data_IF_937127618549
#
_entry.id   IF_937127618549
#
_cell.length_a   1.000
_cell.length_b   1.000
_cell.length_c   1.000
_cell.angle_alpha   90.00
_cell.angle_beta   90.00
_cell.angle_gamma   90.00
#
_symmetry.space_group_name_H-M   'P 1'
#
loop_
_entity.id
_entity.type
_entity.pdbx_description
1 polymer ?
#
# COMPACT_ATOMS: atom_id res chain seq x y z
N UNK A 1 -15.66 12.43 21.32
CA UNK A 1 -14.43 11.28 20.93
C UNK A 1 -13.52 11.39 22.05
N UNK A 2 -12.95 10.69 22.20
CA UNK A 2 -11.81 10.49 23.51
C UNK A 2 -10.99 11.12 23.16
N UNK A 3 -10.78 11.90 21.89
CA UNK A 3 -9.46 12.26 21.48
C UNK A 3 -9.70 14.07 21.76
N UNK A 4 -10.95 14.60 21.91
CA UNK A 4 -11.92 15.68 21.90
C UNK A 4 -11.03 16.63 20.74
N UNK A 5 -10.63 15.77 19.53
CA UNK A 5 -10.66 16.73 18.25
C UNK A 5 -11.96 16.41 17.62
N UNK A 6 -11.88 17.61 16.49
CA UNK A 6 -12.56 17.24 15.35
C UNK A 6 -12.30 16.50 14.09
N UNK A 7 -13.58 15.94 13.84
CA UNK A 7 -12.98 14.68 12.44
C UNK A 7 -12.20 15.24 11.36
N UNK A 8 -12.08 16.41 11.39
CA UNK A 8 -10.91 17.00 9.95
C UNK A 8 -9.69 16.74 10.51
N UNK A 9 -9.53 16.43 12.23
CA UNK A 9 -8.22 15.75 12.87
C UNK A 9 -7.19 14.78 12.05
N UNK A 10 -8.66 13.77 12.05
CA UNK A 10 -8.32 12.49 11.46
C UNK A 10 -7.39 12.35 9.74
N UNK A 11 -7.64 13.58 8.94
CA UNK A 11 -7.15 14.17 8.37
C UNK A 11 -5.53 14.79 8.07
N UNK A 12 -4.06 14.27 8.62
CA UNK A 12 -3.50 14.58 9.19
C UNK A 12 -2.72 13.74 9.44
N UNK A 13 -1.52 14.54 10.09
CA UNK A 13 -0.07 13.34 10.32
C UNK A 13 -0.11 12.52 11.38
N UNK A 14 -0.32 13.46 12.40
CA UNK A 14 -1.09 12.02 13.57
C UNK A 14 -2.70 11.53 13.27
N UNK A 15 -3.28 12.03 12.36
CA UNK A 15 -4.51 11.25 12.68
C UNK A 15 -4.48 9.74 11.83
N UNK A 16 -3.21 9.83 10.68
CA UNK A 16 -2.63 8.52 10.11
C UNK A 16 -1.49 7.46 11.01
N UNK A 17 -1.36 8.46 12.27
CA UNK A 17 -0.47 7.15 13.17
C UNK A 17 -1.36 7.02 14.48
N UNK A 18 -3.03 7.86 14.43
CA UNK A 18 -3.73 6.93 15.06
C UNK A 18 -4.45 5.83 14.81
N UNK A 19 -4.71 5.94 13.39
CA UNK A 19 -5.60 5.44 12.71
C UNK A 19 -4.69 3.77 12.34
N UNK A 20 -3.21 4.02 12.21
CA UNK A 20 -2.54 3.06 12.26
C UNK A 20 -2.63 2.25 13.44
N UNK A 21 -2.54 2.85 14.35
CA UNK A 21 -2.26 2.35 16.12
C UNK A 21 -3.75 1.63 16.33
N UNK A 22 -4.88 2.14 15.93
CA UNK A 22 -5.91 1.52 15.95
C UNK A 22 -6.05 0.29 15.55
N UNK A 23 -5.86 0.23 13.56
CA UNK A 23 -5.77 -0.76 13.23
C UNK A 23 -5.45 -2.13 13.82
N UNK A 24 -3.65 -1.36 14.70
CA UNK A 24 -3.13 -2.97 15.19
C UNK A 24 -3.72 -3.59 16.10
N UNK A 25 -4.71 -2.77 17.01
CA UNK A 25 -4.94 -3.10 18.11
C UNK A 25 -6.37 -3.89 17.29
N UNK A 26 -7.15 -3.88 16.39
CA UNK A 26 -8.07 -4.76 15.95
C UNK A 26 -7.81 -5.90 14.91
N UNK A 27 -6.42 -5.66 14.94
CA UNK A 27 -5.50 -7.24 13.98
C UNK A 27 -5.50 -8.07 15.39
N UNK A 28 -4.82 -7.46 16.26
CA UNK A 28 -4.48 -7.96 17.45
C UNK A 28 -5.62 -8.83 18.23
N UNK A 29 -7.10 -7.80 18.24
CA UNK A 29 -7.82 -8.44 19.01
C UNK A 29 -8.24 -9.42 18.11
N UNK A 30 -8.76 -9.64 16.92
CA UNK A 30 -8.90 -10.53 15.75
C UNK A 30 -8.05 -11.32 16.01
N UNK A 31 -7.14 -11.43 15.61
CA UNK A 31 -5.74 -12.50 15.80
C UNK A 31 -6.20 -13.95 16.99
N UNK A 32 -6.90 -13.60 17.89
CA UNK A 32 -7.29 -14.12 19.33
C UNK A 32 -8.18 -15.18 18.64
N UNK A 33 -8.98 -14.89 18.29
CA UNK A 33 -10.42 -15.23 17.84
C UNK A 33 -10.05 -16.61 16.22
N UNK A 34 -9.47 -15.69 15.59
CA UNK A 34 -8.62 -16.63 14.49
C UNK A 34 -7.89 -17.69 14.98
N UNK A 35 -7.35 -17.78 15.92
CA UNK A 35 -6.29 -19.39 16.53
C UNK A 35 -7.20 -20.29 16.91
N UNK A 36 -8.12 -19.50 17.14
CA UNK A 36 -9.71 -20.64 17.99
C UNK A 36 -9.70 -21.46 17.02
N UNK A 37 -10.18 -20.33 15.74
CA UNK A 37 -10.60 -21.37 14.70
C UNK A 37 -10.12 -21.71 14.09
N UNK A 38 -8.45 -21.90 13.85
CA UNK A 38 -7.94 -23.06 13.46
C UNK A 38 -8.40 -24.59 13.59
N UNK A 39 -8.12 -25.21 12.70
CA UNK A 39 -8.12 -26.52 12.59
C UNK A 39 -7.21 -27.71 12.75
N UNK A 40 -6.41 -27.65 13.28
CA UNK A 40 -4.79 -28.80 13.22
C UNK A 40 -5.35 -30.01 12.47
N UNK A 41 -4.60 -29.95 11.64
CA UNK A 41 -4.36 -31.35 10.74
C UNK A 41 -5.50 -31.59 9.72
N UNK A 42 -6.52 -30.69 9.83
CA UNK A 42 -7.12 -30.25 8.07
C UNK A 42 -6.19 -29.51 7.56
N UNK A 43 -6.26 -30.18 5.23
CA UNK A 43 -6.09 -29.85 4.56
C UNK A 43 -6.19 -28.24 4.46
N UNK A 44 -4.98 -27.28 4.00
CA UNK A 44 -5.00 -25.79 4.23
C UNK A 44 -4.97 -25.49 2.70
N UNK A 45 -4.90 -26.38 1.35
CA UNK A 45 -4.23 -26.35 0.27
C UNK A 45 -5.04 -27.04 -0.72
N UNK A 46 -6.23 -26.51 -1.22
CA UNK A 46 -6.66 -27.09 -2.78
C UNK A 46 -5.99 -27.53 -3.79
N UNK A 47 -5.99 -29.00 -3.96
CA UNK A 47 -5.55 -29.22 -5.33
C UNK A 47 -5.96 -28.36 -6.38
N UNK A 48 -5.43 -27.71 -7.34
CA UNK A 48 -5.82 -27.09 -8.67
C UNK A 48 -4.63 -27.69 -10.00
N UNK A 49 -5.59 -27.73 -10.98
CA UNK A 49 -4.96 -27.43 -12.71
C UNK A 49 -4.50 -26.03 -12.36
N UNK A 50 -3.48 -26.41 -13.47
CA UNK A 50 -2.89 -24.81 -14.35
C UNK A 50 -3.72 -24.81 -15.36
N UNK A 51 -4.91 -23.61 -15.56
CA UNK A 51 -5.32 -23.01 -16.78
C UNK A 51 -4.36 -22.93 -18.00
N UNK A 52 -4.55 -23.55 -19.11
CA UNK A 52 -3.60 -22.59 -20.39
C UNK A 52 -4.22 -21.38 -20.78
N UNK A 53 -5.59 -21.41 -20.42
CA UNK A 53 -5.40 -19.91 -20.82
C UNK A 53 -6.39 -19.28 -19.01
N UNK A 54 -6.95 -17.48 -18.97
CA UNK A 54 -7.45 -17.46 -17.83
C UNK A 54 -6.96 -15.98 -17.60
N UNK A 55 -7.81 -15.09 -16.82
CA UNK A 55 -7.72 -14.23 -15.85
C UNK A 55 -7.76 -13.98 -14.75
N UNK A 56 -7.57 -13.87 -13.48
CA UNK A 56 -7.48 -13.55 -12.35
C UNK A 56 -6.89 -11.83 -11.62
N UNK A 57 -8.07 -11.77 -10.36
CA UNK A 57 -7.15 -10.67 -9.81
C UNK A 57 -7.43 -11.37 -8.02
N UNK A 58 -6.22 -10.86 -7.48
CA UNK A 58 -6.19 -10.76 -6.19
C UNK A 58 -5.95 -9.61 -5.62
N UNK A 59 -7.08 -9.26 -4.32
CA UNK A 59 -7.54 -7.82 -3.83
C UNK A 59 -7.10 -8.04 -2.08
N UNK A 60 -6.36 -7.16 -1.75
CA UNK A 60 -6.56 -7.03 -0.21
C UNK A 60 -5.79 -6.13 0.66
N UNK A 61 -5.98 -5.94 1.58
CA UNK A 61 -5.64 -4.62 2.60
C UNK A 61 -4.55 -5.12 2.85
N UNK A 62 -3.12 -4.69 2.50
CA UNK A 62 -1.68 -4.84 3.07
C UNK A 62 -1.89 -3.11 3.97
N UNK A 63 -1.10 -3.75 4.79
CA UNK A 63 -0.50 -2.73 6.12
C UNK A 63 -0.62 -0.91 5.57
N UNK A 64 -0.30 -0.92 4.43
CA UNK A 64 0.07 0.52 3.75
C UNK A 64 -1.32 1.42 2.74
N UNK A 65 -2.03 0.04 2.56
CA UNK A 65 -3.52 0.33 1.88
C UNK A 65 -3.95 -0.79 0.92
N UNK A 66 -5.21 -0.22 -0.05
CA UNK A 66 -4.89 -0.91 -0.97
C UNK A 66 -4.00 -1.60 -1.55
N UNK A 67 -4.10 -3.08 -1.72
CA UNK A 67 -3.64 -3.75 -3.07
C UNK A 67 -4.02 -5.08 -3.84
N UNK A 68 -3.59 -4.93 -5.24
CA UNK A 68 -4.12 -5.37 -5.97
C UNK A 68 -3.30 -6.18 -7.40
N UNK A 69 -3.23 -7.44 -7.40
CA UNK A 69 -2.59 -8.09 -8.13
C UNK A 69 -3.34 -8.67 -9.31
N UNK A 70 -3.19 -8.20 -10.60
CA UNK A 70 -4.10 -8.91 -11.77
C UNK A 70 -2.97 -9.80 -12.78
N UNK A 71 -3.30 -10.92 -13.29
CA UNK A 71 -2.94 -11.71 -13.77
C UNK A 71 -3.74 -12.19 -15.18
N UNK A 72 -3.21 -12.87 -16.34
CA UNK A 72 -3.64 -13.25 -17.43
C UNK A 72 -2.58 -14.54 -18.03
N UNK A 73 -2.93 -15.43 -18.14
CA UNK A 73 -2.32 -16.78 -18.78
C UNK A 73 -3.07 -17.55 -20.13
N UNK A 74 -1.91 -17.38 -20.73
CA UNK A 74 -1.84 -18.18 -22.31
C UNK A 74 -0.98 -19.07 -22.41
N UNK A 75 -1.69 -20.42 -23.19
CA UNK A 75 -0.56 -21.87 -23.29
C UNK A 75 0.24 -22.35 -21.87
N UNK A 76 -0.50 -21.83 -20.68
CA UNK A 76 0.27 -22.36 -19.31
C UNK A 76 1.02 -21.45 -19.18
N UNK A 77 1.17 -19.99 -19.68
CA UNK A 77 2.30 -19.37 -18.90
C UNK A 77 1.33 -18.25 -18.52
N UNK A 78 2.57 -17.42 -17.32
CA UNK A 78 1.53 -15.76 -17.47
C UNK A 78 2.20 -15.18 -18.50
N UNK A 79 0.97 -14.50 -19.11
CA UNK A 79 1.33 -13.52 -20.45
C UNK A 79 1.23 -12.25 -19.75
N UNK A 80 0.68 -11.43 -18.60
CA UNK A 80 0.80 -10.26 -18.19
C UNK A 80 0.48 -10.40 -16.63
N UNK A 81 1.36 -9.84 -15.95
CA UNK A 81 1.14 -9.70 -14.67
C UNK A 81 1.38 -8.18 -14.26
N UNK A 82 0.47 -7.63 -13.45
CA UNK A 82 -0.06 -6.70 -13.28
C UNK A 82 -0.18 -6.18 -11.70
N UNK A 83 0.75 -5.10 -11.04
CA UNK A 83 0.64 -4.65 -9.52
C UNK A 83 0.54 -3.26 -9.29
N UNK A 84 -1.18 -2.80 -8.50
CA UNK A 84 -1.26 -2.19 -8.00
C UNK A 84 -1.18 -1.66 -6.75
N UNK A 85 -0.17 -1.18 -5.81
CA UNK A 85 -0.02 -1.37 -4.42
C UNK A 85 -0.13 -0.42 -3.59
N UNK A 86 0.07 -0.47 -2.73
CA UNK A 86 -0.77 0.52 -1.95
C UNK A 86 0.06 2.08 -1.70
N UNK A 87 1.49 2.05 -1.81
CA UNK A 87 2.44 3.37 -2.05
C UNK A 87 2.51 3.64 -3.32
N UNK A 88 1.65 2.91 -4.54
CA UNK A 88 1.72 3.67 -5.89
C UNK A 88 0.38 4.62 -5.30
N UNK A 89 -0.74 4.62 -4.96
CA UNK A 89 -1.68 5.79 -4.39
C UNK A 89 -1.16 6.96 -3.78
N UNK A 90 -0.48 6.55 -2.66
CA UNK A 90 -0.49 7.56 -1.87
C UNK A 90 1.00 8.62 -2.82
N UNK A 91 1.79 7.77 -2.99
CA UNK A 91 3.45 8.49 -3.11
C UNK A 91 3.47 8.61 -5.07
N UNK A 92 2.20 8.70 -6.08
CA UNK A 92 1.94 8.88 -7.25
C UNK A 92 2.73 10.21 -7.60
N UNK A 93 3.06 10.46 -8.77
CA UNK A 93 3.15 11.78 -9.29
C UNK A 93 2.10 12.35 -9.54
N UNK A 94 2.01 13.62 -10.22
CA UNK A 94 0.81 14.14 -10.61
C UNK A 94 0.47 13.18 -12.18
N UNK A 95 -0.55 13.18 -12.79
CA UNK A 95 -1.42 12.81 -13.17
C UNK A 95 -1.41 13.65 -14.53
N UNK A 96 -2.19 12.76 -16.08
CA UNK A 96 -1.80 13.56 -17.30
C UNK A 96 -2.83 14.75 -17.10
N UNK A 97 -3.20 15.11 -15.77
CA UNK A 97 -4.01 16.30 -15.67
C UNK A 97 -3.59 17.13 -14.81
N UNK A 98 -2.35 17.17 -14.69
CA UNK A 98 -1.23 17.69 -13.73
C UNK A 98 -2.26 17.83 -11.80
N UNK A 99 -2.69 16.34 -11.43
CA UNK A 99 -3.30 16.71 -10.48
C UNK A 99 -2.23 16.14 -9.46
N UNK A 100 -1.68 16.81 -8.56
CA UNK A 100 -1.01 16.29 -7.26
C UNK A 100 -1.35 14.61 -6.47
N UNK A 101 -0.37 14.06 -6.54
CA UNK A 101 -0.86 12.62 -5.56
C UNK A 101 -0.99 13.13 -4.15
N UNK A 102 -1.04 12.05 -3.27
CA UNK A 102 -2.06 12.20 -1.66
C UNK A 102 -0.64 12.60 -1.22
N UNK A 103 0.53 12.58 -1.12
CA UNK A 103 1.66 12.62 -0.69
C UNK A 103 1.71 14.22 -1.14
N UNK A 104 1.94 14.36 -2.02
CA UNK A 104 2.25 15.85 -2.50
C UNK A 104 0.88 16.98 -2.10
N UNK A 105 -0.15 16.58 -2.52
CA UNK A 105 -1.02 17.69 -1.66
C UNK A 105 -0.84 17.36 -0.19
N UNK A 106 -0.60 16.59 0.95
CA UNK A 106 -0.38 16.59 2.02
C UNK A 106 0.84 17.56 2.41
N UNK A 107 1.83 17.75 1.39
CA UNK A 107 3.19 18.81 1.98
C UNK A 107 2.72 20.11 1.40
N UNK A 108 1.59 20.50 0.51
CA UNK A 108 1.12 21.76 0.07
C UNK A 108 0.80 22.61 1.46
N UNK A 109 1.43 23.79 1.00
CA UNK A 109 1.49 25.02 2.63
C UNK A 109 1.83 24.30 4.25
N UNK A 110 2.42 23.52 3.65
CA UNK A 110 3.35 23.51 5.75
C UNK A 110 4.15 24.16 5.38
N UNK A 111 4.51 24.82 6.75
CA UNK A 111 5.59 25.72 7.05
C UNK A 111 7.11 24.86 7.61
N UNK A 112 8.04 25.51 7.22
CA UNK A 112 9.05 24.88 7.43
C UNK A 112 9.44 26.05 7.68
N UNK A 113 9.58 25.66 9.12
CA UNK A 113 10.58 26.54 9.95
C UNK A 113 12.02 26.77 9.68
N UNK A 114 13.19 25.79 9.37
CA UNK A 114 14.79 25.78 9.28
C UNK A 114 14.15 24.87 7.98
N UNK A 115 15.06 25.64 6.84
CA UNK A 115 15.33 25.43 5.45
C UNK A 115 16.51 24.04 5.46
N UNK A 116 17.67 24.37 6.21
CA UNK A 116 18.28 23.55 6.09
C UNK A 116 18.13 22.36 6.88
N UNK A 117 16.96 22.00 7.80
CA UNK A 117 16.56 21.04 8.55
C UNK A 117 15.10 20.90 8.36
N UNK A 118 14.39 20.55 7.42
CA UNK A 118 13.21 20.52 6.64
C UNK A 118 11.89 19.28 7.67
N UNK A 119 12.28 19.47 8.97
CA UNK A 119 11.69 18.46 9.49
C UNK A 119 10.33 17.82 9.58
N UNK A 120 9.85 19.15 9.37
CA UNK A 120 7.87 18.88 9.49
C UNK A 120 7.73 17.89 7.73
N UNK A 121 8.36 18.38 6.87
CA UNK A 121 7.85 17.65 5.27
C UNK A 121 8.43 16.40 5.51
N UNK A 122 9.51 15.66 6.38
CA UNK A 122 9.94 14.24 6.26
C UNK A 122 9.01 13.61 7.37
N UNK A 123 8.15 14.55 8.64
CA UNK A 123 7.27 13.73 9.38
C UNK A 123 6.12 13.71 8.57
N UNK A 124 5.47 14.43 7.40
CA UNK A 124 4.03 13.99 6.51
C UNK A 124 5.06 13.07 5.70
N UNK A 125 5.50 12.49 4.93
CA UNK A 125 5.91 11.87 4.11
C UNK A 125 5.89 10.51 4.94
N UNK A 126 6.91 10.34 6.28
CA UNK A 126 6.87 9.19 6.96
C UNK A 126 5.39 8.78 7.68
N UNK A 127 4.41 9.85 7.79
CA UNK A 127 3.23 9.14 7.98
C UNK A 127 2.49 8.28 7.49
N UNK A 128 2.78 8.54 5.89
CA UNK A 128 2.07 7.57 4.83
C UNK A 128 2.99 6.02 5.03
N UNK A 129 3.96 6.01 5.73
CA UNK A 129 4.46 4.56 5.45
C UNK A 129 5.41 4.53 4.49
N UNK A 130 5.65 4.99 3.55
CA UNK A 130 6.11 4.85 2.38
C UNK A 130 7.13 3.37 2.07
N UNK A 131 6.53 2.60 1.19
CA UNK A 131 7.74 1.79 1.03
C UNK A 131 7.81 1.53 -0.99
N UNK A 132 8.98 2.52 -0.78
CA UNK A 132 9.56 2.69 -2.25
C UNK A 132 10.14 1.23 -3.10
N UNK A 133 10.35 0.28 -2.31
CA UNK A 133 10.53 -1.25 -2.90
C UNK A 133 9.60 -1.47 -3.69
N UNK A 134 8.40 -1.64 -3.26
CA UNK A 134 6.58 -1.93 -3.23
C UNK A 134 6.67 -0.92 -4.29
N UNK A 135 6.40 0.50 -4.26
CA UNK A 135 5.93 1.20 -5.51
C UNK A 135 6.70 0.96 -6.92
N UNK A 136 7.79 0.57 -6.85
CA UNK A 136 8.54 1.13 -8.43
C UNK A 136 8.76 -0.69 -9.38
N UNK A 137 9.05 -1.47 -8.26
CA UNK A 137 8.97 -2.66 -9.06
C UNK A 137 9.67 -3.58 -9.92
N UNK A 138 10.77 -1.93 -10.57
CA UNK A 138 11.63 -1.78 -12.02
C UNK A 138 13.12 -2.30 -11.67
N UNK A 139 13.63 -2.51 -10.67
CA UNK A 139 14.49 -2.97 -10.66
C UNK A 139 15.16 -3.95 -9.81
N UNK A 140 15.97 -4.78 -10.57
CA UNK A 140 16.86 -5.63 -10.09
C UNK A 140 18.08 -5.15 -8.95
N UNK A 141 18.01 -6.47 -7.83
CA UNK A 141 19.25 -6.18 -6.72
C UNK A 141 20.67 -6.02 -7.56
N UNK A 142 20.44 -6.00 -8.85
CA UNK A 142 21.91 -5.25 -9.72
C UNK A 142 21.65 -4.42 -10.37
N UNK A 143 20.79 -3.72 -9.95
CA UNK A 143 20.63 -2.14 -11.02
C UNK A 143 20.02 -2.17 -12.08
N UNK A 144 19.49 -3.42 -12.68
CA UNK A 144 18.97 -3.18 -13.66
C UNK A 144 17.68 -3.17 -13.88
N UNK A 145 17.39 -1.94 -14.93
CA UNK A 145 16.20 -1.59 -15.17
C UNK A 145 15.28 -2.36 -15.99
N UNK A 146 14.31 -3.42 -15.29
CA UNK A 146 13.40 -4.22 -16.31
C UNK A 146 12.29 -3.43 -17.12
N UNK A 147 12.20 -2.69 -17.08
CA UNK A 147 11.03 -2.36 -18.13
C UNK A 147 11.07 -1.00 -17.70
N UNK A 148 10.36 0.03 -18.79
CA UNK A 148 9.63 1.60 -18.55
C UNK A 148 8.74 1.36 -19.36
N UNK A 149 7.59 1.90 -18.10
CA UNK A 149 6.35 2.45 -18.40
C UNK A 149 5.82 3.85 -18.06
N UNK A 150 4.93 4.22 -19.32
CA UNK A 150 4.31 5.42 -18.97
C UNK A 150 3.47 5.03 -18.20
N UNK A 151 2.80 5.52 -16.85
CA UNK A 151 1.61 6.25 -16.40
C UNK A 151 1.08 7.46 -17.12
#
# INVERSE_FOLDING_TARGET
SEFKAKPQALFSVLGRHAARALETKVVADAMADWVMELKPGEPSCAEYELPESGQGMGLTGAPRGALGHWVSIKDGVIENYQCVVPTTWNCSPRDDKDQPGACEQALEGTTVKDPENPFELVRIVRSFDPCLACSVHLVTPKGDEISRFSV
#
